data_IF_407397063697
#
_entry.id   IF_407397063697
#
_cell.length_a   1.000
_cell.length_b   1.000
_cell.length_c   1.000
_cell.angle_alpha   90.00
_cell.angle_beta   90.00
_cell.angle_gamma   90.00
#
_symmetry.space_group_name_H-M   'P 1'
#
loop_
_entity.id
_entity.type
_entity.pdbx_description
1 polymer ?
#
# COMPACT_ATOMS: atom_id res chain seq x y z
N UNK A 1 0.14 -2.71 -13.62
CA UNK A 1 -0.61 -4.39 -14.15
C UNK A 1 0.34 -5.06 -14.96
N UNK A 2 0.67 -6.15 -14.50
CA UNK A 2 1.94 -7.40 -15.09
C UNK A 2 1.10 -8.12 -15.89
N UNK A 3 1.42 -8.59 -17.05
CA UNK A 3 0.41 -9.91 -17.01
C UNK A 3 1.35 -10.21 -18.84
N UNK A 4 1.65 -11.71 -18.96
CA UNK A 4 1.57 -11.96 -20.19
C UNK A 4 0.44 -12.11 -21.17
N UNK A 5 1.23 -11.38 -22.53
CA UNK A 5 0.22 -11.37 -23.49
C UNK A 5 -0.47 -12.74 -23.74
N UNK A 6 0.08 -13.75 -23.66
CA UNK A 6 -0.71 -15.42 -23.58
C UNK A 6 -1.90 -15.66 -22.80
N UNK A 7 -1.64 -14.79 -21.64
CA UNK A 7 -2.48 -14.85 -20.44
C UNK A 7 -3.71 -13.89 -20.47
N UNK A 8 -3.38 -12.94 -21.35
CA UNK A 8 -4.20 -11.35 -21.66
C UNK A 8 -5.36 -11.95 -22.50
N UNK A 9 -4.50 -12.68 -23.39
CA UNK A 9 -5.73 -13.08 -24.79
C UNK A 9 -6.46 -14.61 -24.62
N UNK A 10 -6.42 -15.04 -23.02
CA UNK A 10 -7.66 -16.27 -22.92
C UNK A 10 -8.93 -15.30 -22.63
N UNK A 11 -9.89 -16.47 -22.57
CA UNK A 11 -11.17 -16.20 -22.95
C UNK A 11 -11.62 -16.30 -21.45
N UNK A 12 -10.50 -16.95 -20.71
CA UNK A 12 -11.49 -17.29 -19.33
C UNK A 12 -10.27 -16.87 -18.23
N UNK A 13 -10.08 -16.31 -17.27
CA UNK A 13 -9.30 -15.49 -16.22
C UNK A 13 -9.27 -16.05 -15.17
N UNK A 14 -10.79 -16.88 -15.00
CA UNK A 14 -11.24 -16.65 -13.31
C UNK A 14 -9.75 -17.41 -12.61
N UNK A 15 -9.77 -17.29 -11.48
CA UNK A 15 -8.69 -17.95 -11.18
C UNK A 15 -7.51 -17.16 -11.19
N UNK A 16 -7.28 -16.35 -12.44
CA UNK A 16 -5.79 -15.97 -12.19
C UNK A 16 -5.63 -14.16 -11.84
N UNK A 17 -7.00 -13.25 -11.44
CA UNK A 17 -6.56 -11.92 -11.37
C UNK A 17 -6.36 -12.08 -9.92
N UNK A 18 -4.99 -10.88 -9.77
CA UNK A 18 -4.22 -11.07 -8.30
C UNK A 18 -4.38 -9.66 -8.38
N UNK A 19 -4.86 -8.69 -6.49
CA UNK A 19 -4.55 -7.70 -6.22
C UNK A 19 -3.91 -7.76 -5.52
N UNK A 20 -2.88 -7.10 -5.33
CA UNK A 20 -1.50 -6.36 -4.18
C UNK A 20 -2.04 -5.21 -3.60
N UNK A 21 -2.03 -5.04 -1.93
CA UNK A 21 -2.69 -3.91 -1.33
C UNK A 21 -1.36 -3.56 -0.17
N UNK A 22 -0.58 -2.75 -0.40
CA UNK A 22 0.28 -2.31 0.61
C UNK A 22 -0.19 -2.10 1.77
N UNK A 23 1.25 -2.14 2.80
CA UNK A 23 1.70 -1.52 4.19
C UNK A 23 1.52 0.16 3.60
N UNK A 24 1.58 0.27 5.39
CA UNK A 24 2.04 1.63 5.68
C UNK A 24 3.05 2.27 5.20
N UNK A 25 2.97 3.72 4.77
CA UNK A 25 4.65 4.33 4.52
C UNK A 25 5.12 4.15 3.08
N UNK A 26 4.48 3.27 2.56
CA UNK A 26 5.10 2.86 0.87
C UNK A 26 3.77 2.63 0.11
N UNK A 27 4.00 3.19 -1.24
CA UNK A 27 3.27 3.09 -2.20
C UNK A 27 3.19 1.53 -2.51
N UNK A 28 2.30 0.94 -3.67
CA UNK A 28 1.86 -0.23 -4.17
C UNK A 28 3.38 -0.82 -4.91
N UNK A 29 3.36 -0.28 -5.92
CA UNK A 29 4.61 -0.11 -7.05
C UNK A 29 5.95 -0.39 -6.07
N UNK A 30 5.95 0.49 -5.50
CA UNK A 30 7.20 0.24 -4.54
C UNK A 30 7.51 -1.44 -3.51
N UNK A 31 6.40 -1.56 -3.72
CA UNK A 31 6.19 -2.60 -2.34
C UNK A 31 6.07 -3.53 -2.80
N UNK A 32 5.53 -3.60 -4.50
CA UNK A 32 5.37 -5.35 -5.17
C UNK A 32 5.66 -5.39 -6.63
N UNK A 33 6.52 -4.19 -7.12
CA UNK A 33 7.02 -3.88 -8.64
C UNK A 33 8.11 -3.18 -8.64
N UNK A 34 9.36 -3.57 -7.75
CA UNK A 34 10.46 -2.33 -7.76
C UNK A 34 11.26 -2.59 -9.13
N UNK A 35 11.55 -2.05 -9.81
CA UNK A 35 12.15 -2.01 -10.90
C UNK A 35 13.94 -2.60 -10.94
N UNK A 36 13.94 -3.55 -9.99
CA UNK A 36 15.27 -4.39 -9.72
C UNK A 36 15.10 -5.80 -9.95
N UNK A 37 16.16 -5.90 -10.49
CA UNK A 37 16.31 -7.21 -10.86
C UNK A 37 16.11 -8.33 -10.03
N UNK A 38 14.87 -8.78 -9.79
CA UNK A 38 14.59 -10.28 -8.84
C UNK A 38 13.20 -9.54 -8.18
N UNK A 39 13.27 -8.50 -8.02
CA UNK A 39 12.22 -8.08 -6.67
C UNK A 39 10.96 -7.60 -6.78
N UNK A 40 10.52 -7.75 -8.53
CA UNK A 40 9.23 -7.77 -8.62
C UNK A 40 8.22 -8.87 -8.16
N UNK A 41 7.64 -9.02 -7.55
CA UNK A 41 6.53 -10.07 -6.82
C UNK A 41 5.14 -10.25 -8.14
N UNK A 42 5.09 -8.69 -8.99
CA UNK A 42 4.13 -8.75 -9.44
C UNK A 42 4.85 -9.40 -10.83
N UNK A 43 5.97 -9.41 -11.18
CA UNK A 43 6.45 -10.01 -12.66
C UNK A 43 6.80 -11.95 -12.20
N UNK A 44 6.81 -11.96 -11.14
CA UNK A 44 6.94 -13.27 -10.88
C UNK A 44 5.80 -13.79 -10.76
N UNK A 45 4.88 -13.60 -10.22
CA UNK A 45 3.56 -14.08 -10.70
C UNK A 45 2.68 -14.21 -11.78
N UNK A 46 3.14 -12.86 -12.97
CA UNK A 46 2.89 -12.85 -14.09
C UNK A 46 3.65 -13.59 -15.06
N UNK A 47 4.87 -14.04 -14.28
CA UNK A 47 5.37 -14.95 -15.11
C UNK A 47 5.14 -16.51 -14.98
N UNK A 48 4.17 -16.69 -14.03
CA UNK A 48 3.73 -18.01 -13.37
C UNK A 48 2.12 -18.03 -14.70
N UNK A 49 1.61 -17.12 -15.05
CA UNK A 49 0.96 -16.92 -15.86
C UNK A 49 -0.88 -16.13 -14.87
N UNK A 50 -0.33 -15.35 -14.13
CA UNK A 50 -1.22 -14.86 -13.52
C UNK A 50 -1.66 -13.45 -13.99
N UNK A 51 -2.17 -12.64 -13.71
CA UNK A 51 -2.49 -11.68 -14.35
C UNK A 51 -2.73 -10.47 -12.84
N UNK A 52 -1.96 -9.92 -13.06
CA UNK A 52 -1.47 -8.81 -11.52
C UNK A 52 -1.59 -7.47 -11.44
N UNK A 53 -2.44 -7.17 -10.60
CA UNK A 53 -2.16 -5.40 -10.08
C UNK A 53 -2.03 -5.28 -8.79
N UNK A 54 -1.95 -3.72 -8.77
CA UNK A 54 -1.49 -3.38 -7.64
C UNK A 54 -2.37 -2.14 -7.35
N UNK A 55 -2.76 -2.08 -6.41
CA UNK A 55 -3.65 -0.58 -5.95
C UNK A 55 -3.00 0.54 -4.89
N UNK A 56 -2.74 1.49 -5.51
CA UNK A 56 -2.27 2.72 -4.39
C UNK A 56 -3.42 3.61 -3.60
N UNK A 57 -3.55 3.29 -2.59
CA UNK A 57 -4.61 3.67 -1.32
C UNK A 57 -4.48 5.41 -1.57
N UNK A 58 -5.94 5.85 -1.21
CA UNK A 58 -6.16 7.49 -1.17
C UNK A 58 -4.78 7.64 -0.04
N UNK A 59 -4.35 8.84 -0.96
CA UNK A 59 -3.54 9.48 -0.48
C UNK A 59 -2.04 8.97 -0.33
N UNK A 60 -1.38 8.07 -1.31
CA UNK A 60 -0.57 7.21 -1.59
C UNK A 60 0.06 7.25 -2.98
N UNK A 61 1.21 7.27 -3.39
CA UNK A 61 1.32 7.46 -5.19
C UNK A 61 1.02 8.43 -5.88
N UNK A 62 0.49 7.10 -6.58
CA UNK A 62 -0.52 7.79 -7.89
C UNK A 62 -2.31 7.99 -8.19
N UNK A 63 -2.45 7.26 -6.37
CA UNK A 63 -3.83 7.52 -6.43
C UNK A 63 -4.64 9.14 -5.90
N UNK A 64 -5.81 9.08 -5.36
CA UNK A 64 -5.84 10.79 -5.13
C UNK A 64 -5.40 11.49 -4.07
N UNK A 65 -4.51 12.38 -3.99
CA UNK A 65 -4.32 13.17 -2.82
C UNK A 65 -5.20 14.07 -2.45
N UNK A 66 -5.58 13.79 -1.01
CA UNK A 66 -6.44 14.71 -0.55
C UNK A 66 -5.59 16.02 -0.74
N UNK A 67 -6.27 17.37 -0.48
CA UNK A 67 -5.64 18.69 -0.57
C UNK A 67 -5.21 19.29 0.75
N UNK A 68 -5.82 18.42 1.81
CA UNK A 68 -5.53 18.49 2.93
C UNK A 68 -3.36 18.36 3.21
N UNK A 69 -3.27 17.51 2.73
CA UNK A 69 -1.98 16.60 2.33
C UNK A 69 -1.03 18.01 2.11
N UNK A 70 -1.06 19.18 1.48
CA UNK A 70 -0.63 19.82 0.78
C UNK A 70 -0.30 21.20 1.71
N UNK A 71 -0.88 20.90 3.01
CA UNK A 71 -0.71 22.04 3.76
C UNK A 71 0.29 21.38 5.14
N UNK A 72 1.15 22.09 5.16
CA UNK A 72 2.66 21.52 6.51
C UNK A 72 2.15 21.55 8.12
N UNK A 73 0.84 22.44 8.13
CA UNK A 73 0.46 22.65 9.63
C UNK A 73 -0.21 21.17 9.80
N UNK A 74 -0.60 20.57 8.38
CA UNK A 74 -1.15 19.13 9.19
C UNK A 74 0.13 17.88 9.41
N UNK A 75 1.14 18.15 9.51
CA UNK A 75 2.48 17.61 9.72
C UNK A 75 2.26 17.61 11.64
N UNK A 76 2.97 16.79 12.35
CA UNK A 76 3.27 16.49 13.59
C UNK A 76 4.27 17.48 13.69
N UNK A 77 3.60 18.45 15.13
CA UNK A 77 4.59 19.51 15.98
C UNK A 77 6.12 19.21 15.55
N UNK A 78 6.57 18.08 15.92
CA UNK A 78 8.37 17.23 15.68
C UNK A 78 8.49 17.59 14.35
N UNK A 79 8.05 17.35 13.15
CA UNK A 79 7.91 17.34 12.07
C UNK A 79 8.02 19.09 11.19
N UNK A 80 7.22 19.61 11.57
CA UNK A 80 7.31 21.18 11.25
C UNK A 80 8.17 21.86 11.93
N UNK A 81 8.69 21.61 13.19
CA UNK A 81 9.93 21.81 13.49
C UNK A 81 11.30 21.42 12.98
N UNK A 82 11.21 20.17 12.91
CA UNK A 82 12.49 19.81 12.26
C UNK A 82 12.71 20.46 11.12
N UNK A 83 11.50 20.40 9.78
CA UNK A 83 11.90 20.94 8.55
C UNK A 83 11.67 22.42 8.27
N UNK A 84 10.93 22.97 9.35
CA UNK A 84 10.86 24.09 8.73
C UNK A 84 10.98 25.76 9.88
N UNK A 85 11.84 25.09 10.68
CA UNK A 85 11.95 25.41 11.89
C UNK A 85 10.93 26.71 12.46
N UNK A 86 9.68 26.10 12.76
CA UNK A 86 8.45 26.81 12.92
C UNK A 86 7.21 25.90 13.22
N UNK A 87 6.28 26.00 14.00
CA UNK A 87 5.08 24.87 13.96
C UNK A 87 3.81 26.31 13.83
N UNK A 88 2.76 25.22 13.57
CA UNK A 88 1.50 26.21 13.10
C UNK A 88 0.35 25.05 13.67
N UNK A 89 -0.94 25.37 13.70
CA UNK A 89 -1.78 24.94 13.86
C UNK A 89 -2.22 23.75 12.96
N UNK A 90 -2.50 22.74 13.50
CA UNK A 90 -3.14 22.28 12.11
C UNK A 90 -4.52 22.86 11.38
N UNK A 91 -4.68 22.70 9.86
CA UNK A 91 -6.08 22.99 9.42
C UNK A 91 -6.94 21.88 9.28
N UNK A 92 -6.62 20.86 9.82
CA UNK A 92 -7.50 19.57 9.26
C UNK A 92 -6.93 18.86 10.63
N UNK A 93 -8.30 18.59 11.81
CA UNK A 93 -8.29 17.99 12.66
C UNK A 93 -8.38 16.58 12.50
N UNK A 94 -8.44 15.83 11.64
CA UNK A 94 -9.30 14.76 11.62
C UNK A 94 -8.08 13.73 11.10
N UNK A 95 -8.34 12.37 11.37
CA UNK A 95 -7.54 11.51 10.38
C UNK A 95 -8.19 11.43 8.83
N UNK A 96 -7.33 11.86 7.79
CA UNK A 96 -7.39 11.54 6.06
C UNK A 96 -8.62 10.86 6.03
N UNK A 97 -8.20 9.45 6.39
CA UNK A 97 -8.46 8.09 5.75
C UNK A 97 -8.67 6.85 6.57
N UNK A 98 -9.65 6.14 7.00
CA UNK A 98 -9.80 5.49 7.77
C UNK A 98 -9.83 3.73 7.43
N UNK A 99 -9.97 2.80 7.81
CA UNK A 99 -10.17 1.39 7.23
C UNK A 99 -11.19 1.36 6.86
N UNK A 100 -12.73 1.95 7.02
CA UNK A 100 -13.77 1.87 6.08
C UNK A 100 -13.42 2.53 4.82
N UNK A 101 -13.02 3.37 4.84
CA UNK A 101 -12.53 4.27 3.52
C UNK A 101 -11.50 3.40 2.85
N UNK A 102 -10.96 2.60 3.24
CA UNK A 102 -9.59 1.97 2.51
C UNK A 102 -10.37 0.64 2.09
N UNK A 103 -11.64 0.52 2.69
CA UNK A 103 -12.38 -0.78 2.47
C UNK A 103 -12.92 -0.30 0.99
N UNK A 104 -13.55 0.40 0.90
CA UNK A 104 -14.51 1.32 -0.04
C UNK A 104 -13.61 1.41 -1.93
N UNK A 105 -12.10 1.67 -1.05
CA UNK A 105 -11.38 1.58 -2.00
C UNK A 105 -10.99 0.86 -2.94
N UNK A 106 -10.80 -0.69 -1.96
CA UNK A 106 -10.13 -1.52 -2.30
C UNK A 106 -11.65 -2.17 -3.49
N UNK A 107 -13.36 -1.90 -2.64
CA UNK A 107 -14.24 -2.81 -3.05
C UNK A 107 -14.29 -1.75 -4.92
N UNK A 108 -14.19 -0.46 -4.96
CA UNK A 108 -14.51 -0.02 -6.32
C UNK A 108 -13.55 -0.99 -7.05
N UNK A 109 -12.11 -0.69 -6.50
CA UNK A 109 -10.94 -1.49 -7.30
C UNK A 109 -11.26 -2.83 -7.61
N UNK A 110 -11.56 -3.71 -6.51
CA UNK A 110 -11.72 -5.35 -7.29
C UNK A 110 -13.32 -5.33 -8.09
N UNK A 111 -14.30 -4.16 -8.04
CA UNK A 111 -15.27 -4.28 -8.89
C UNK A 111 -14.93 -3.80 -10.42
N UNK A 112 -14.01 -3.20 -10.37
CA UNK A 112 -13.21 -2.84 -11.68
C UNK A 112 -12.40 -3.65 -12.36
N UNK A 113 -11.64 -4.57 -11.79
CA UNK A 113 -10.95 -5.64 -12.22
C UNK A 113 -11.92 -6.80 -12.73
N UNK A 114 -13.00 -7.30 -11.93
CA UNK A 114 -13.72 -8.25 -12.14
C UNK A 114 -14.70 -8.04 -13.46
N UNK A 115 -15.35 -6.83 -13.74
CA UNK A 115 -15.96 -6.03 -14.84
C UNK A 115 -14.76 -6.19 -16.00
N UNK A 116 -13.65 -5.60 -15.77
CA UNK A 116 -12.42 -5.30 -16.71
C UNK A 116 -12.21 -6.85 -17.68
N UNK A 117 -12.34 -8.09 -16.60
CA UNK A 117 -11.49 -9.20 -16.87
C UNK A 117 -12.96 -10.18 -17.03
N UNK A 118 -13.88 -9.60 -16.67
CA UNK A 118 -15.31 -10.81 -16.30
C UNK A 118 -14.88 -12.05 -15.84
N UNK A 119 -14.31 -11.58 -14.58
CA UNK A 119 -14.09 -12.61 -13.49
C UNK A 119 -15.08 -12.52 -12.48
N UNK A 120 -15.46 -13.53 -12.10
CA UNK A 120 -16.42 -13.61 -10.77
C UNK A 120 -15.67 -13.28 -9.40
N UNK A 121 -14.45 -13.65 -8.89
CA UNK A 121 -13.59 -13.08 -8.11
C UNK A 121 -12.21 -12.81 -8.41
N UNK A 122 -11.32 -12.21 -7.43
CA UNK A 122 -10.71 -11.68 -7.10
C UNK A 122 -9.34 -12.94 -6.14
N UNK A 123 -8.33 -13.00 -6.24
CA UNK A 123 -6.90 -13.30 -5.30
C UNK A 123 -6.30 -11.77 -4.35
N UNK A 124 -6.71 -11.67 -3.42
CA UNK A 124 -6.11 -10.17 -2.58
C UNK A 124 -4.76 -10.76 -2.67
N UNK A 125 -3.66 -10.27 -2.18
CA UNK A 125 -2.31 -10.35 -1.68
C UNK A 125 -1.95 -8.89 -0.64
N UNK A 126 -2.26 -9.42 0.74
CA UNK A 126 -1.98 -8.17 1.39
C UNK A 126 -0.72 -8.23 2.44
N UNK A 127 -0.04 -6.69 2.63
CA UNK A 127 1.10 -7.22 2.86
C UNK A 127 1.00 -5.93 4.39
N UNK A 128 1.72 -6.31 5.72
CA UNK A 128 1.88 -5.18 6.74
C UNK A 128 0.20 -4.81 6.97
N UNK A 129 -0.05 -3.53 7.03
CA UNK A 129 -1.63 -2.74 7.17
C UNK A 129 -2.49 -3.55 5.89
N UNK A 130 -1.81 -3.65 4.95
CA UNK A 130 -2.73 -4.44 3.62
C UNK A 130 -3.01 -5.30 4.07
N UNK A 131 -2.83 -6.37 5.31
CA UNK A 131 -3.11 -7.09 5.85
C UNK A 131 -4.67 -7.19 6.34
N UNK A 132 -4.87 -6.36 7.38
CA UNK A 132 -6.33 -5.92 7.96
C UNK A 132 -7.47 -5.19 6.81
N UNK A 133 -6.56 -4.46 6.04
CA UNK A 133 -7.52 -4.19 4.64
C UNK A 133 -8.02 -4.89 4.02
N UNK A 134 -6.92 -6.32 3.40
CA UNK A 134 -7.74 -7.33 2.73
C UNK A 134 -8.31 -8.45 3.67
N UNK A 135 -8.48 -8.48 5.23
CA UNK A 135 -9.28 -9.07 5.43
C UNK A 135 -10.26 -8.31 6.19
N UNK A 136 -10.45 -7.29 6.22
CA UNK A 136 -11.73 -7.12 6.48
C UNK A 136 -12.60 -6.51 5.37
N UNK A 137 -12.06 -6.44 4.34
CA UNK A 137 -12.18 -6.25 3.32
C UNK A 137 -13.14 -7.99 2.37
N UNK A 138 -12.28 -8.88 3.09
CA UNK A 138 -12.79 -10.38 2.45
C UNK A 138 -13.79 -10.52 3.21
N UNK A 139 -13.80 -10.28 4.58
CA UNK A 139 -15.06 -10.57 5.58
C UNK A 139 -16.35 -9.94 5.45
N UNK A 140 -16.33 -9.10 4.47
CA UNK A 140 -17.64 -8.33 4.35
C UNK A 140 -18.15 -8.39 2.42
N UNK A 141 -17.05 -9.44 2.01
CA UNK A 141 -17.48 -9.54 0.55
C UNK A 141 -16.76 -10.86 0.28
N UNK A 142 -17.21 -12.39 0.76
CA UNK A 142 -16.89 -12.84 0.22
C UNK A 142 -16.90 -14.02 -1.05
N UNK A 143 -17.70 -13.36 -1.54
CA UNK A 143 -18.65 -13.36 -2.48
C UNK A 143 -17.86 -12.96 -4.15
N UNK A 144 -16.76 -11.75 -3.83
CA UNK A 144 -15.64 -11.21 -4.38
C UNK A 144 -14.07 -11.65 -4.54
N UNK A 145 -14.13 -12.27 -2.85
CA UNK A 145 -12.61 -12.57 -2.86
C UNK A 145 -12.45 -14.75 -2.98
N UNK A 146 -11.18 -15.20 -4.14
CA UNK A 146 -10.98 -16.35 -4.49
C UNK A 146 -10.29 -16.87 -3.07
N UNK A 147 -9.41 -15.96 -2.83
CA UNK A 147 -7.96 -16.60 -2.01
C UNK A 147 -7.46 -15.52 -1.52
N UNK A 148 -6.77 -15.04 -0.38
CA UNK A 148 -5.99 -14.22 0.32
C UNK A 148 -4.63 -14.88 0.90
N UNK A 149 -3.94 -14.35 0.91
CA UNK A 149 -2.10 -14.10 1.35
C UNK A 149 -1.81 -12.76 1.77
N UNK A 150 -2.05 -13.34 3.32
CA UNK A 150 -1.47 -12.05 4.20
C UNK A 150 0.15 -12.06 4.36
N UNK A 151 1.46 -11.07 3.86
CA UNK A 151 2.38 -11.32 4.32
C UNK A 151 2.71 -10.49 5.80
N UNK A 152 2.97 -10.93 6.77
CA UNK A 152 3.59 -9.72 7.66
C UNK A 152 2.54 -9.10 8.66
N UNK A 153 1.07 -9.53 8.57
CA UNK A 153 -0.28 -8.52 8.68
C UNK A 153 0.34 -8.27 10.15
N UNK A 154 -0.56 -6.85 9.82
CA UNK A 154 -0.37 -5.64 10.76
C UNK A 154 -1.76 -5.76 11.74
N UNK A 155 -1.35 -7.04 12.81
CA UNK A 155 -2.74 -7.45 13.47
C UNK A 155 -2.32 -7.14 14.97
N UNK A 156 -3.55 -6.88 15.30
CA UNK A 156 -3.53 -6.98 17.30
C UNK A 156 -4.68 -7.16 17.65
N UNK A 157 -5.21 -8.51 17.56
CA UNK A 157 -6.11 -8.59 18.32
C UNK A 157 -6.92 -8.56 19.72
N UNK A 158 -6.08 -7.70 20.77
CA UNK A 158 -6.26 -7.15 21.66
C UNK A 158 -6.61 -5.95 22.12
N UNK A 159 -6.73 -5.06 20.24
CA UNK A 159 -7.22 -3.95 20.44
C UNK A 159 -8.40 -3.97 19.63
N UNK A 160 -10.02 -3.51 20.10
CA UNK A 160 -10.89 -3.68 19.68
C UNK A 160 -10.91 -2.29 18.39
N UNK A 161 -11.52 -2.41 17.10
CA UNK A 161 -11.65 -1.81 16.15
C UNK A 161 -12.18 -0.45 16.67
N UNK A 162 -13.26 -0.35 17.16
CA UNK A 162 -13.11 1.41 17.53
C UNK A 162 -11.91 1.71 18.60
N UNK A 163 -10.97 1.44 18.76
CA UNK A 163 -9.65 2.10 19.54
C UNK A 163 -8.52 2.49 18.52
N UNK A 164 -8.74 2.02 17.16
CA UNK A 164 -7.95 2.48 16.46
C UNK A 164 -8.55 3.90 15.92
N UNK A 165 -9.58 4.25 16.04
CA UNK A 165 -10.16 5.65 15.84
C UNK A 165 -10.33 6.50 16.71
N UNK A 166 -9.96 6.17 17.78
CA UNK A 166 -9.52 6.89 19.33
C UNK A 166 -8.15 7.64 19.74
N UNK A 167 -7.27 6.90 18.70
CA UNK A 167 -5.58 7.31 18.39
C UNK A 167 -5.09 8.28 17.72
N UNK A 168 -6.47 8.74 16.94
CA UNK A 168 -5.72 10.27 16.35
C UNK A 168 -5.32 11.15 17.26
N UNK A 169 -3.55 11.45 16.78
CA UNK A 169 -3.10 11.87 17.84
C UNK A 169 -2.59 13.45 17.07
N UNK A 170 -4.01 13.85 16.25
CA UNK A 170 -4.13 15.35 15.56
C UNK A 170 -3.10 15.44 14.56
N UNK A 171 -1.80 14.51 13.93
CA UNK A 171 -1.20 14.55 12.84
C UNK A 171 -2.13 13.71 11.84
N UNK A 172 -2.41 14.44 10.27
CA UNK A 172 -3.08 14.00 9.21
C UNK A 172 -2.23 12.96 8.15
N UNK A 173 -0.78 13.82 8.26
CA UNK A 173 0.33 12.91 7.35
C UNK A 173 1.12 12.94 8.25
N UNK A 174 2.23 12.58 7.49
CA UNK A 174 4.18 12.00 8.31
C UNK A 174 4.34 12.42 6.57
N UNK A 175 5.81 12.83 6.76
CA UNK A 175 6.87 12.97 6.18
C UNK A 175 7.90 11.92 6.33
N UNK A 176 8.40 11.01 5.05
CA UNK A 176 9.16 10.20 5.74
C UNK A 176 11.44 10.90 4.45
N UNK A 177 11.85 11.29 5.02
CA UNK A 177 13.38 11.72 4.76
C UNK A 177 13.88 9.92 3.54
N UNK A 178 14.80 10.21 3.10
CA UNK A 178 15.48 8.99 3.16
C UNK A 178 16.35 8.22 3.85
N UNK A 179 17.17 9.22 4.66
CA UNK A 179 17.60 8.16 5.79
C UNK A 179 16.97 8.16 6.69
N UNK A 180 15.40 8.33 7.35
CA UNK A 180 14.30 7.79 7.99
C UNK A 180 14.02 6.52 7.29
N UNK A 181 14.14 6.15 5.89
CA UNK A 181 13.95 5.39 5.45
C UNK A 181 14.96 4.04 5.00
N UNK A 182 16.04 4.20 5.09
CA UNK A 182 17.05 3.65 5.24
C UNK A 182 17.19 3.08 6.66
N UNK A 183 17.26 4.00 7.41
CA UNK A 183 17.42 3.34 9.03
C UNK A 183 16.21 2.61 9.36
N UNK A 184 15.09 2.81 8.66
CA UNK A 184 13.65 2.00 9.50
C UNK A 184 14.32 0.27 8.81
N UNK A 185 14.75 0.55 7.64
CA UNK A 185 14.92 -0.93 6.70
C UNK A 185 16.29 -1.28 7.73
N UNK A 186 17.43 -0.72 7.81
CA UNK A 186 18.38 -1.28 8.58
C UNK A 186 18.14 -2.04 9.86
N UNK A 187 17.13 -1.19 11.14
CA UNK A 187 17.04 -1.89 11.95
C UNK A 187 16.14 -3.09 11.96
N UNK A 188 15.96 -3.57 11.08
CA UNK A 188 14.86 -4.84 10.18
C UNK A 188 16.36 -5.44 9.76
N UNK A 189 17.09 -5.49 9.70
CA UNK A 189 17.87 -6.64 9.03
C UNK A 189 19.05 -7.51 9.95
N UNK A 190 19.04 -8.52 10.11
CA UNK A 190 18.70 -9.53 11.00
C UNK A 190 20.69 -9.82 10.68
N UNK A 191 21.32 -9.29 10.11
CA UNK A 191 22.93 -9.76 9.33
C UNK A 191 23.14 -8.59 8.56
N UNK A 192 25.03 -8.89 8.26
CA UNK A 192 25.05 -7.85 7.64
C UNK A 192 25.15 -8.55 6.14
N UNK A 193 25.32 -7.80 4.48
CA UNK A 193 24.97 -8.26 3.54
C UNK A 193 23.66 -9.12 3.43
N UNK A 194 22.82 -8.50 3.79
CA UNK A 194 21.19 -9.02 3.97
C UNK A 194 20.41 -9.19 2.37
N UNK A 195 21.03 -7.76 2.30
CA UNK A 195 20.60 -7.23 0.52
C UNK A 195 21.24 -6.31 -0.01
N UNK A 196 21.29 -6.27 -0.91
CA UNK A 196 22.06 -5.29 -1.19
C UNK A 196 21.54 -3.77 -1.44
N UNK A 197 22.35 -3.07 -1.43
CA UNK A 197 22.59 -1.72 -0.53
C UNK A 197 21.60 -1.21 -2.42
N UNK A 198 21.79 -1.10 -3.38
CA UNK A 198 21.36 -0.80 -4.94
C UNK A 198 20.03 -0.87 -4.86
N UNK A 199 19.23 -2.01 -3.97
CA UNK A 199 17.54 -2.08 -3.83
C UNK A 199 17.22 -0.87 -2.94
N UNK A 200 17.78 -0.79 -1.99
CA UNK A 200 17.22 0.44 -1.34
C UNK A 200 17.08 1.82 -2.09
N UNK A 201 18.35 2.23 -2.51
CA UNK A 201 18.20 3.04 -3.14
C UNK A 201 17.23 3.18 -4.42
N UNK A 202 16.84 2.25 -5.36
CA UNK A 202 16.20 1.87 -6.11
C UNK A 202 14.56 2.18 -5.22
N UNK A 203 14.39 1.20 -4.44
CA UNK A 203 13.13 1.62 -3.76
C UNK A 203 13.15 2.83 -3.70
N UNK A 204 13.82 3.46 -2.61
CA UNK A 204 13.88 5.49 -2.64
C UNK A 204 13.32 5.94 -4.09
N UNK A 205 13.89 5.81 -5.09
CA UNK A 205 13.95 6.34 -6.28
C UNK A 205 12.29 6.21 -6.85
N UNK A 206 12.15 5.15 -6.77
CA UNK A 206 10.52 4.96 -6.71
C UNK A 206 9.52 5.42 -6.77
N UNK A 207 9.95 5.73 -5.04
CA UNK A 207 8.83 6.22 -3.79
C UNK A 207 9.01 7.49 -4.18
N UNK A 208 10.10 8.47 -4.56
CA UNK A 208 9.97 9.78 -4.80
C UNK A 208 9.22 10.01 -6.67
N UNK A 209 9.51 9.05 -7.16
CA UNK A 209 8.84 9.43 -8.67
C UNK A 209 7.10 8.99 -8.79
N UNK A 210 7.19 8.27 -7.59
CA UNK A 210 5.43 7.59 -7.23
C UNK A 210 4.53 8.57 -6.28
N UNK A 211 5.22 9.25 -5.49
CA UNK A 211 4.85 10.20 -4.66
C UNK A 211 5.49 11.01 -4.73
N UNK A 212 5.51 12.01 -5.66
CA UNK A 212 6.06 13.54 -5.57
C UNK A 212 5.65 14.41 -4.77
N UNK A 213 6.14 14.80 -3.81
CA UNK A 213 6.31 15.92 -2.87
C UNK A 213 6.06 17.40 -3.28
#
# INVERSE_FOLDING_TARGET
ERVKDSVRKQNDLEGKVVLFIHGAGTPAEVAFDVPYPGFSWMAYLADLGMDTFSMDMTGYGRSTRPLVMNDRCNLSSEQQQQLFGDVCPPSYAFAITSMDSDWHDIDAVVDYLRDLRGVDKVHLVGWSQGGPRSGGYAAQHPEKVANMVLLAPAYRGDVPATMAAANFNGTAMTKQSQDDFVNNWNRQVGCDDQYDQAVSESVWSEMLASDPV
#
